data_IF_910359274082
#
_entry.id   IF_910359274082
#
_cell.length_a   1.000
_cell.length_b   1.000
_cell.length_c   1.000
_cell.angle_alpha   90.00
_cell.angle_beta   90.00
_cell.angle_gamma   90.00
#
_symmetry.space_group_name_H-M   'P 1'
#
loop_
_entity.id
_entity.type
_entity.pdbx_description
1 polymer ?
#
# COMPACT_ATOMS: atom_id res chain seq x y z
N UNK A 1 7.80 -17.75 -25.16
CA UNK A 1 6.94 -17.47 -24.02
C UNK A 1 5.86 -16.39 -24.06
N UNK A 2 4.44 -16.91 -23.54
CA UNK A 2 3.95 -15.73 -23.93
C UNK A 2 3.73 -15.02 -22.62
N UNK A 3 3.62 -13.37 -23.00
CA UNK A 3 3.81 -12.16 -21.72
C UNK A 3 2.76 -12.25 -20.72
N UNK A 4 2.77 -12.67 -19.85
CA UNK A 4 1.67 -12.37 -18.78
C UNK A 4 1.31 -10.93 -18.57
N UNK A 5 0.18 -10.43 -18.85
CA UNK A 5 0.04 -9.26 -19.10
C UNK A 5 0.09 -8.46 -17.69
N UNK A 6 0.49 -8.75 -16.27
CA UNK A 6 0.73 -8.16 -15.48
C UNK A 6 1.42 -9.16 -14.44
N UNK A 7 2.26 -8.62 -14.06
CA UNK A 7 3.48 -9.86 -13.09
C UNK A 7 2.40 -9.65 -11.80
N UNK A 8 1.94 -9.04 -11.43
CA UNK A 8 1.81 -8.40 -9.79
C UNK A 8 -0.36 -9.15 -9.75
N UNK A 9 -0.92 -10.11 -10.63
CA UNK A 9 -1.85 -10.38 -10.83
C UNK A 9 -1.89 -11.72 -9.99
N UNK A 10 -0.62 -12.29 -10.21
CA UNK A 10 -0.42 -14.05 -9.61
C UNK A 10 -1.01 -14.02 -8.39
N UNK A 11 -0.71 -12.86 -7.27
CA UNK A 11 -0.82 -12.97 -5.80
C UNK A 11 -2.42 -12.61 -5.60
N UNK A 12 -3.15 -11.93 -6.47
CA UNK A 12 -4.35 -12.02 -6.62
C UNK A 12 -5.32 -13.02 -6.80
N UNK A 13 -4.79 -14.33 -7.15
CA UNK A 13 -5.72 -16.04 -6.70
C UNK A 13 -5.82 -16.63 -5.67
N UNK A 14 -5.17 -16.03 -4.89
CA UNK A 14 -5.01 -16.17 -3.24
C UNK A 14 -5.34 -15.22 -2.16
N UNK A 15 -5.94 -15.34 -1.07
CA UNK A 15 -6.72 -14.27 -0.09
C UNK A 15 -5.49 -14.34 0.65
N UNK A 16 -5.45 -13.13 1.66
CA UNK A 16 -4.20 -12.97 2.85
C UNK A 16 -3.14 -12.25 2.35
N UNK A 17 -1.87 -13.07 3.20
CA UNK A 17 -0.98 -12.52 2.52
C UNK A 17 -0.17 -13.64 1.91
N UNK A 18 0.13 -13.08 0.48
CA UNK A 18 0.61 -13.93 -0.20
C UNK A 18 2.05 -13.24 -0.72
N UNK A 19 3.20 -14.12 -0.95
CA UNK A 19 4.55 -14.09 -1.60
C UNK A 19 4.34 -13.97 -2.79
N UNK A 20 4.91 -13.29 -4.24
CA UNK A 20 5.23 -14.00 -5.63
C UNK A 20 6.41 -14.04 -5.20
N UNK A 21 7.13 -15.34 -5.29
CA UNK A 21 8.71 -16.04 -5.41
C UNK A 21 8.89 -15.87 -6.89
N UNK A 22 9.93 -14.83 -6.77
CA UNK A 22 10.99 -14.66 -7.77
C UNK A 22 11.15 -15.84 -8.69
N UNK A 23 11.57 -16.95 -8.22
CA UNK A 23 12.84 -18.47 -9.00
C UNK A 23 13.44 -17.78 -8.86
N UNK A 24 14.22 -19.20 -9.47
CA UNK A 24 15.20 -19.51 -10.04
C UNK A 24 15.49 -19.81 -11.66
N UNK A 25 14.56 -20.68 -11.72
CA UNK A 25 14.67 -21.57 -12.93
C UNK A 25 15.39 -20.62 -13.86
N UNK A 26 15.17 -20.19 -15.29
CA UNK A 26 15.00 -19.77 -16.51
C UNK A 26 14.11 -20.20 -17.39
N UNK A 27 13.35 -20.97 -17.41
CA UNK A 27 12.03 -21.45 -17.71
C UNK A 27 10.86 -20.63 -16.84
N UNK A 28 10.93 -20.29 -15.87
CA UNK A 28 10.00 -19.28 -14.87
C UNK A 28 9.44 -20.49 -14.11
N UNK A 29 9.61 -21.72 -14.13
CA UNK A 29 8.61 -22.71 -13.20
C UNK A 29 8.19 -22.25 -11.93
N UNK A 30 9.26 -21.88 -11.46
CA UNK A 30 9.35 -21.49 -9.88
C UNK A 30 9.07 -20.20 -9.42
N UNK A 31 8.90 -19.19 -10.72
CA UNK A 31 8.18 -18.00 -10.63
C UNK A 31 6.64 -17.94 -10.20
N UNK A 32 6.18 -18.16 -8.69
CA UNK A 32 4.79 -18.51 -8.90
C UNK A 32 4.95 -17.51 -7.38
N UNK A 33 2.95 -17.48 -7.25
CA UNK A 33 2.56 -16.86 -6.17
C UNK A 33 2.16 -17.97 -5.05
N UNK A 34 2.56 -17.51 -3.69
CA UNK A 34 2.19 -18.59 -2.56
C UNK A 34 1.30 -17.87 -1.68
N UNK A 35 0.07 -18.23 -1.28
CA UNK A 35 -0.14 -17.94 0.19
C UNK A 35 0.43 -18.28 1.44
N UNK A 36 0.90 -17.17 2.25
CA UNK A 36 1.61 -17.21 3.30
C UNK A 36 0.89 -17.48 4.63
N UNK A 37 -0.34 -16.28 4.62
CA UNK A 37 -1.23 -16.70 5.88
C UNK A 37 -2.81 -16.49 4.97
N UNK A 38 -3.78 -17.28 5.69
CA UNK A 38 -4.82 -16.62 5.35
C UNK A 38 -5.90 -15.88 5.80
N UNK A 39 -6.67 -15.35 4.85
CA UNK A 39 -7.24 -13.98 5.12
C UNK A 39 -7.73 -13.32 6.30
N UNK A 40 -8.05 -14.16 7.07
CA UNK A 40 -8.47 -14.30 8.51
C UNK A 40 -7.27 -14.29 9.87
N UNK A 41 -6.12 -14.52 9.38
CA UNK A 41 -5.09 -14.73 10.28
C UNK A 41 -4.74 -13.41 11.18
N UNK A 42 -4.92 -12.05 10.49
CA UNK A 42 -4.96 -10.79 10.60
C UNK A 42 -6.38 -10.40 10.76
N UNK A 43 -7.26 -10.52 11.40
CA UNK A 43 -8.44 -9.95 11.38
C UNK A 43 -9.25 -8.66 11.69
N UNK A 44 -8.18 -7.99 12.64
CA UNK A 44 -8.03 -6.39 12.82
C UNK A 44 -7.35 -5.42 12.19
N UNK A 45 -6.39 -6.12 10.89
CA UNK A 45 -6.01 -5.35 9.41
C UNK A 45 -6.84 -4.33 9.12
N UNK A 46 -6.88 -3.53 8.65
CA UNK A 46 -7.89 -2.75 7.55
C UNK A 46 -6.45 -1.97 6.68
N UNK A 47 -7.12 -2.01 5.80
CA UNK A 47 -6.03 -1.07 4.62
C UNK A 47 -7.46 0.15 4.24
N UNK A 48 -6.66 1.52 4.37
CA UNK A 48 -7.66 2.97 4.16
C UNK A 48 -6.69 2.84 2.75
N UNK A 49 -7.25 3.16 1.43
CA UNK A 49 -7.23 3.81 0.55
C UNK A 49 -7.43 5.30 0.37
N UNK A 50 -6.68 6.02 0.07
CA UNK A 50 -7.12 7.74 0.20
C UNK A 50 -6.61 7.89 -1.85
N UNK A 51 -7.95 7.78 -2.38
CA UNK A 51 -7.81 8.15 -3.90
C UNK A 51 -7.20 9.65 -4.06
N UNK A 52 -6.26 10.13 -4.42
CA UNK A 52 -5.98 11.72 -4.66
C UNK A 52 -6.54 11.71 -5.80
N UNK A 53 -6.93 13.30 -6.10
CA UNK A 53 -7.69 14.20 -6.97
C UNK A 53 -6.50 14.13 -7.86
N UNK A 54 -5.72 13.29 -8.40
CA UNK A 54 -4.28 13.63 -9.52
C UNK A 54 -4.55 13.45 -10.62
N UNK A 55 -3.81 14.29 -11.84
CA UNK A 55 -3.97 13.88 -13.21
C UNK A 55 -3.38 12.72 -13.59
N UNK A 56 -3.61 12.01 -15.05
CA UNK A 56 -2.89 11.12 -15.40
C UNK A 56 -1.57 11.00 -15.01
N UNK A 57 -1.21 9.37 -15.11
CA UNK A 57 0.00 9.51 -14.61
C UNK A 57 0.77 9.41 -15.71
N UNK A 58 2.10 10.35 -15.54
CA UNK A 58 3.01 10.73 -16.60
C UNK A 58 3.93 9.72 -17.38
N UNK A 59 3.83 8.59 -16.41
CA UNK A 59 5.02 7.32 -16.96
C UNK A 59 4.11 6.08 -16.69
N UNK A 60 4.10 5.19 -17.52
CA UNK A 60 3.48 3.52 -17.34
C UNK A 60 3.99 3.28 -16.17
N UNK A 61 3.53 2.05 -15.80
CA UNK A 61 4.55 1.47 -14.94
C UNK A 61 5.90 0.68 -15.42
N UNK A 62 5.29 -0.46 -16.40
CA UNK A 62 5.87 -1.25 -17.91
C UNK A 62 7.00 -0.30 -18.18
N UNK A 63 7.09 0.82 -18.79
CA UNK A 63 7.77 1.77 -19.04
C UNK A 63 8.71 2.06 -18.02
N UNK A 64 8.08 2.60 -16.76
CA UNK A 64 9.24 3.03 -15.58
C UNK A 64 9.85 2.19 -15.03
N UNK A 65 9.53 1.05 -15.11
CA UNK A 65 10.57 -0.41 -14.33
C UNK A 65 11.49 -0.56 -15.37
N UNK A 66 11.09 -0.89 -16.66
CA UNK A 66 12.20 -1.35 -17.43
C UNK A 66 13.36 -0.25 -17.37
N UNK A 67 12.93 1.63 -17.66
CA UNK A 67 13.87 2.56 -17.11
C UNK A 67 14.57 2.40 -16.22
N UNK A 68 13.76 2.13 -14.55
CA UNK A 68 15.10 1.49 -13.41
C UNK A 68 15.55 0.46 -13.57
N UNK A 69 15.47 -0.77 -14.28
CA UNK A 69 16.53 -1.68 -14.67
C UNK A 69 17.54 -1.30 -15.14
N UNK A 70 17.49 -0.28 -16.02
CA UNK A 70 18.60 0.08 -16.94
C UNK A 70 19.01 0.77 -16.60
N UNK A 71 18.86 1.93 -15.64
CA UNK A 71 19.66 3.00 -15.23
C UNK A 71 19.65 3.29 -13.54
N UNK A 72 18.93 2.74 -12.58
CA UNK A 72 19.18 3.07 -11.27
C UNK A 72 20.06 2.14 -10.87
N UNK A 73 21.04 2.60 -10.70
CA UNK A 73 22.55 2.07 -9.47
C UNK A 73 21.63 1.73 -8.52
N UNK A 74 20.66 2.44 -7.62
CA UNK A 74 20.53 1.91 -6.45
C UNK A 74 19.44 0.59 -6.50
N UNK A 75 18.87 0.00 -7.68
CA UNK A 75 17.53 -0.63 -7.76
C UNK A 75 18.40 -2.37 -7.52
N UNK A 76 19.72 -1.93 -8.05
CA UNK A 76 20.44 -3.67 -8.17
C UNK A 76 20.58 -4.06 -6.32
N UNK A 77 21.31 -3.12 -5.78
CA UNK A 77 21.09 -3.43 -4.24
C UNK A 77 20.21 -3.48 -3.33
N UNK A 78 18.81 -2.68 -4.06
CA UNK A 78 17.72 -3.11 -3.17
C UNK A 78 17.07 -4.71 -3.40
N UNK A 79 17.59 -5.19 -4.90
CA UNK A 79 16.92 -6.59 -5.25
C UNK A 79 17.53 -7.34 -4.28
N UNK A 80 19.23 -7.32 -4.42
CA UNK A 80 19.96 -8.46 -3.75
C UNK A 80 19.60 -8.45 -2.62
N UNK A 81 20.00 -7.46 -1.79
CA UNK A 81 20.61 -7.06 -0.33
C UNK A 81 19.74 -6.85 0.76
N UNK A 82 18.28 -6.06 0.00
CA UNK A 82 17.15 -5.54 1.09
C UNK A 82 15.82 -6.17 0.83
N UNK A 83 15.70 -6.73 -0.08
CA UNK A 83 13.97 -7.11 -0.44
C UNK A 83 14.23 -8.37 0.46
N UNK A 84 14.98 -9.53 0.13
CA UNK A 84 15.19 -10.81 0.64
C UNK A 84 15.11 -11.05 2.42
N UNK A 85 15.53 -9.59 2.70
CA UNK A 85 15.75 -9.63 4.19
C UNK A 85 14.31 -9.25 4.63
N UNK A 86 13.90 -7.67 4.05
CA UNK A 86 12.58 -7.38 4.41
C UNK A 86 11.26 -8.38 4.46
N UNK A 87 11.01 -9.07 3.37
CA UNK A 87 10.08 -10.42 2.80
C UNK A 87 10.51 -11.41 4.21
N UNK A 88 11.40 -11.57 4.65
CA UNK A 88 11.25 -12.46 6.47
C UNK A 88 10.40 -11.79 7.40
N UNK A 89 10.87 -10.55 7.64
CA UNK A 89 10.97 -10.29 8.41
C UNK A 89 9.12 -9.12 8.45
N UNK A 90 8.72 -9.21 7.14
CA UNK A 90 7.35 -9.00 7.45
C UNK A 90 6.81 -9.96 7.38
N UNK A 91 6.84 -11.19 7.06
CA UNK A 91 5.98 -12.59 7.35
C UNK A 91 6.02 -12.74 8.56
N UNK A 92 7.12 -12.85 9.11
CA UNK A 92 7.47 -13.14 10.36
C UNK A 92 6.39 -12.09 11.74
N UNK A 93 7.37 -10.72 11.31
CA UNK A 93 5.52 -9.49 11.84
C UNK A 93 4.65 -9.52 11.55
N UNK A 94 4.26 -10.50 10.16
CA UNK A 94 2.33 -10.50 10.22
C UNK A 94 2.10 -11.72 10.50
N UNK A 95 2.98 -12.82 11.08
CA UNK A 95 2.06 -13.98 11.47
C UNK A 95 2.56 -13.85 13.30
N UNK A 96 2.59 -13.16 14.01
CA UNK A 96 2.58 -12.69 15.47
C UNK A 96 2.14 -11.95 15.86
N UNK A 97 1.60 -10.60 14.54
CA UNK A 97 0.50 -9.51 14.62
C UNK A 97 1.33 -8.39 14.99
N UNK A 98 2.87 -8.32 14.73
CA UNK A 98 3.60 -7.38 14.94
C UNK A 98 3.50 -5.96 14.68
N UNK A 99 2.24 -5.13 14.36
CA UNK A 99 2.20 -4.02 13.78
C UNK A 99 3.33 -2.96 13.86
N UNK A 100 4.07 -2.88 14.34
CA UNK A 100 5.23 -1.53 15.21
C UNK A 100 5.93 -2.27 13.57
N UNK A 101 6.93 -3.56 13.60
CA UNK A 101 7.78 -4.00 12.74
C UNK A 101 6.65 -4.35 11.17
N UNK A 102 5.60 -4.17 11.02
CA UNK A 102 5.17 -4.49 9.71
C UNK A 102 5.28 -3.07 9.41
N UNK A 103 4.69 -2.35 10.29
CA UNK A 103 4.28 -0.81 9.84
C UNK A 103 5.57 -0.25 9.53
N UNK A 104 6.54 -0.55 10.15
CA UNK A 104 8.27 0.05 9.67
C UNK A 104 8.87 -0.62 8.45
N UNK A 105 8.54 -1.91 7.90
CA UNK A 105 9.01 -2.23 7.04
C UNK A 105 8.18 -1.86 5.87
N UNK A 106 6.94 -1.53 6.15
CA UNK A 106 6.02 -1.50 4.87
C UNK A 106 6.62 0.46 4.63
N UNK A 107 6.40 1.07 5.45
CA UNK A 107 6.48 2.46 4.61
C UNK A 107 8.14 2.90 4.27
N UNK A 108 9.07 1.80 4.95
CA UNK A 108 10.41 2.11 4.38
C UNK A 108 10.79 1.25 2.92
N UNK A 109 9.44 0.00 2.58
CA UNK A 109 9.89 -0.21 1.47
C UNK A 109 9.01 0.60 0.53
N UNK A 110 8.05 1.26 0.64
CA UNK A 110 7.54 2.01 -0.24
C UNK A 110 8.14 3.71 -0.29
N UNK A 111 9.00 3.91 1.07
CA UNK A 111 9.81 5.03 0.49
C UNK A 111 10.79 4.81 -0.64
N UNK A 112 11.66 3.44 -0.17
CA UNK A 112 12.97 3.02 -1.04
C UNK A 112 12.59 2.52 -2.81
N UNK A 113 11.09 2.46 -2.65
CA UNK A 113 10.96 2.05 -4.18
C UNK A 113 10.51 3.33 -4.97
N UNK A 114 10.14 4.99 -4.14
CA UNK A 114 10.08 5.88 -4.59
C UNK A 114 11.51 6.67 -4.65
N UNK A 115 12.23 5.99 -3.93
CA UNK A 115 13.73 6.63 -3.99
C UNK A 115 14.67 5.83 -5.39
N UNK A 116 14.31 4.58 -4.85
CA UNK A 116 14.55 3.98 -6.87
C UNK A 116 14.37 4.73 -7.71
N UNK A 117 12.60 4.88 -7.88
CA UNK A 117 12.28 5.30 -8.92
C UNK A 117 12.55 7.13 -8.97
N UNK A 118 13.08 7.87 -8.03
CA UNK A 118 13.99 8.85 -8.60
C UNK A 118 15.54 8.63 -8.84
N UNK A 119 15.90 7.67 -9.02
CA UNK A 119 17.46 7.56 -9.36
C UNK A 119 17.45 7.06 -10.69
N UNK A 120 15.94 6.89 -11.03
CA UNK A 120 15.79 6.21 -12.84
C UNK A 120 16.65 7.65 -13.70
N UNK A 121 17.03 7.38 -14.66
CA UNK A 121 17.02 8.38 -15.71
C UNK A 121 16.26 8.44 -17.28
N UNK A 122 15.35 9.39 -17.61
CA UNK A 122 15.29 10.80 -16.30
C UNK A 122 14.30 10.03 -14.99
N UNK A 123 14.21 10.68 -14.29
CA UNK A 123 13.45 10.65 -12.72
C UNK A 123 12.15 10.17 -13.14
N UNK A 124 11.87 9.13 -12.64
CA UNK A 124 10.21 9.11 -12.14
C UNK A 124 9.60 9.56 -11.11
N UNK A 125 8.53 10.42 -11.18
CA UNK A 125 7.94 10.86 -9.85
C UNK A 125 6.59 10.72 -9.89
N UNK A 126 6.21 8.94 -9.11
CA UNK A 126 4.60 9.43 -8.83
C UNK A 126 4.47 9.66 -7.62
N UNK A 127 4.86 9.61 -6.44
CA UNK A 127 4.11 11.12 -5.50
C UNK A 127 4.04 12.24 -5.63
N UNK A 128 2.64 12.77 -5.20
CA UNK A 128 2.84 14.26 -5.37
C UNK A 128 2.37 14.33 -4.03
N UNK A 129 2.42 15.89 -3.85
CA UNK A 129 2.62 16.89 -2.88
C UNK A 129 1.48 16.26 -1.96
N UNK A 130 0.11 16.37 -2.38
CA UNK A 130 -0.76 15.45 -2.07
C UNK A 130 -0.22 14.08 -0.93
N UNK A 131 0.24 12.99 -1.69
CA UNK A 131 0.73 11.49 -1.46
C UNK A 131 1.98 12.43 0.07
N UNK A 132 2.64 13.14 -0.18
CA UNK A 132 3.54 13.62 0.94
C UNK A 132 2.46 14.62 2.40
N UNK A 133 1.56 15.06 1.98
CA UNK A 133 0.68 15.43 2.65
C UNK A 133 -0.36 14.33 3.66
N UNK A 134 -0.26 13.30 3.20
CA UNK A 134 -0.90 11.94 3.83
C UNK A 134 0.73 11.74 4.87
N UNK A 135 1.65 11.37 4.18
CA UNK A 135 2.92 11.12 4.79
C UNK A 135 3.00 11.72 5.96
N UNK A 136 3.13 12.94 6.34
CA UNK A 136 3.20 13.73 7.53
C UNK A 136 2.04 13.68 8.23
N UNK A 137 0.55 13.44 7.62
CA UNK A 137 -0.62 13.14 8.39
C UNK A 137 0.06 11.61 9.66
N UNK A 138 0.48 10.55 8.83
CA UNK A 138 0.97 9.28 8.68
C UNK A 138 1.38 9.37 10.02
N UNK A 139 2.68 10.20 9.95
CA UNK A 139 3.90 10.61 10.86
C UNK A 139 3.58 11.13 12.10
N UNK A 140 2.52 11.89 12.28
CA UNK A 140 1.68 12.88 13.30
C UNK A 140 0.75 11.66 13.95
N UNK A 141 0.24 11.34 13.06
CA UNK A 141 -0.85 9.47 13.96
C UNK A 141 0.29 8.72 14.88
N UNK A 142 1.29 8.64 14.02
CA UNK A 142 2.19 7.47 14.76
C UNK A 142 3.49 8.56 16.16
N UNK A 143 3.20 9.35 16.26
CA UNK A 143 3.98 10.88 17.51
C UNK A 143 4.08 9.54 18.91
N UNK A 144 3.06 9.04 19.40
CA UNK A 144 3.16 7.81 20.43
C UNK A 144 4.58 7.18 20.27
N UNK A 145 4.36 6.07 21.61
CA UNK A 145 4.73 4.79 21.52
C UNK A 145 5.13 3.72 20.69
N UNK A 146 3.84 3.76 19.71
CA UNK A 146 3.97 2.74 18.61
C UNK A 146 3.75 3.00 17.97
N UNK A 147 3.94 2.66 16.90
CA UNK A 147 3.40 3.06 15.18
C UNK A 147 1.98 2.43 15.09
N UNK A 148 0.78 3.07 14.20
CA UNK A 148 -0.37 2.96 14.34
C UNK A 148 -0.96 2.48 13.11
N UNK A 149 -0.07 3.42 12.26
CA UNK A 149 -0.44 3.36 10.73
C UNK A 149 0.94 3.12 10.01
N UNK A 150 0.42 2.99 8.92
CA UNK A 150 1.95 2.46 7.97
C UNK A 150 1.11 2.89 6.49
N UNK A 151 1.97 3.98 5.25
CA UNK A 151 1.83 3.90 4.31
C UNK A 151 2.22 3.67 3.36
N UNK A 152 1.86 3.24 2.45
CA UNK A 152 2.51 2.73 1.30
C UNK A 152 1.96 3.33 -0.35
N UNK A 153 2.84 3.21 -1.40
CA UNK A 153 2.83 4.22 -2.27
C UNK A 153 2.60 2.88 -3.47
N UNK A 154 2.08 2.65 -4.17
CA UNK A 154 2.65 2.64 -5.68
C UNK A 154 2.95 3.50 -6.83
N UNK A 155 3.03 2.68 -7.95
CA UNK A 155 3.11 3.62 -8.88
C UNK A 155 2.12 4.79 -9.20
N UNK A 156 1.62 5.19 -8.80
CA UNK A 156 0.97 6.47 -8.48
C UNK A 156 0.50 7.35 -7.61
N UNK A 157 -0.17 8.85 -6.99
CA UNK A 157 -0.37 9.41 -6.16
C UNK A 157 -1.19 8.74 -5.10
N UNK A 158 -2.04 7.42 -5.36
CA UNK A 158 -3.06 6.93 -4.42
C UNK A 158 -2.04 6.95 -3.08
N UNK A 159 -2.65 6.69 -1.79
CA UNK A 159 -1.84 6.09 -0.44
C UNK A 159 -2.74 4.58 -0.61
N UNK A 160 -1.98 3.67 -0.05
CA UNK A 160 -2.41 2.87 1.28
C UNK A 160 -2.24 2.98 2.19
N UNK A 161 -3.10 3.13 3.28
CA UNK A 161 -2.31 3.00 4.40
C UNK A 161 -3.02 1.78 5.30
N UNK A 162 -2.32 0.61 5.72
CA UNK A 162 -2.73 0.06 6.50
C UNK A 162 -3.01 0.62 8.14
N UNK A 163 -4.21 -0.01 8.97
CA UNK A 163 -4.18 0.33 10.33
C UNK A 163 -4.83 -0.67 11.14
N UNK A 164 -4.80 -0.39 12.16
CA UNK A 164 -6.12 -1.84 13.09
C UNK A 164 -7.06 -0.97 13.00
N UNK A 165 -8.10 -1.92 12.94
CA UNK A 165 -9.48 -1.62 12.94
C UNK A 165 -9.89 -0.49 14.06
N UNK A 166 -9.44 -0.73 15.37
CA UNK A 166 -9.87 0.29 16.33
C UNK A 166 -9.56 1.42 16.36
N UNK A 167 -8.06 1.72 15.17
CA UNK A 167 -7.40 3.24 14.98
C UNK A 167 -8.30 4.10 13.18
N UNK A 168 -8.86 3.46 12.75
CA UNK A 168 -9.71 3.52 11.78
C UNK A 168 -10.32 5.09 11.78
N UNK A 169 -10.91 5.41 12.64
CA UNK A 169 -11.65 6.69 12.60
C UNK A 169 -10.67 7.39 13.20
N UNK A 170 -10.03 7.62 14.27
CA UNK A 170 -8.97 8.49 14.80
C UNK A 170 -7.69 9.13 13.27
N UNK A 171 -7.36 7.75 12.49
CA UNK A 171 -6.83 7.93 11.31
C UNK A 171 -7.32 8.83 10.83
N UNK A 172 -8.94 8.52 10.39
CA UNK A 172 -9.52 9.24 9.07
C UNK A 172 -9.58 10.81 9.83
N UNK A 173 -9.83 10.81 11.22
CA UNK A 173 -9.48 12.63 11.55
C UNK A 173 -8.25 13.08 11.62
N UNK A 174 -7.24 12.50 11.61
CA UNK A 174 -5.97 13.06 11.59
C UNK A 174 -5.81 13.26 9.83
N UNK A 175 -6.03 12.52 8.98
CA UNK A 175 -5.89 12.46 7.88
C UNK A 175 -6.82 14.04 7.43
N UNK A 176 -7.80 14.48 7.49
CA UNK A 176 -8.53 15.28 7.76
C UNK A 176 -8.11 17.13 8.27
N UNK A 177 -6.78 17.08 9.28
CA UNK A 177 -5.94 17.82 9.05
C UNK A 177 -5.38 18.65 7.88
N UNK A 178 -4.92 17.59 7.47
CA UNK A 178 -4.22 17.69 5.94
C UNK A 178 -4.89 17.82 4.89
N UNK A 179 -6.04 16.87 4.45
CA UNK A 179 -6.30 16.82 3.43
C UNK A 179 -7.93 16.84 3.32
N UNK A 180 -8.53 17.67 2.13
CA UNK A 180 -10.19 17.65 2.45
C UNK A 180 -10.56 16.64 1.55
N UNK A 181 -10.85 15.78 3.11
CA UNK A 181 -11.85 14.19 2.64
C UNK A 181 -13.27 14.89 2.08
N UNK A 182 -14.07 13.80 1.40
CA UNK A 182 -15.43 13.71 1.08
C UNK A 182 -16.31 13.83 2.39
N UNK A 183 -17.26 14.03 2.53
CA UNK A 183 -18.36 13.71 3.38
C UNK A 183 -18.35 13.00 4.19
N UNK A 184 -18.97 11.70 3.36
CA UNK A 184 -18.95 10.64 3.81
C UNK A 184 -18.09 9.52 3.16
N UNK A 185 -17.50 8.62 3.84
CA UNK A 185 -16.72 7.80 3.84
C UNK A 185 -16.90 6.17 3.90
N UNK A 186 -17.16 6.11 3.04
CA UNK A 186 -18.06 4.26 2.55
C UNK A 186 -16.84 3.41 3.99
N UNK A 187 -17.20 3.10 4.87
CA UNK A 187 -16.40 1.64 5.26
C UNK A 187 -16.83 0.10 5.09
N UNK A 188 -16.19 -0.49 3.61
CA UNK A 188 -16.73 -2.02 3.92
C UNK A 188 -16.13 -2.79 4.75
N UNK A 189 -17.12 -2.83 5.57
CA UNK A 189 -16.75 -4.33 6.65
C UNK A 189 -17.88 -5.40 6.69
N UNK A 190 -17.34 -6.51 6.00
CA UNK A 190 -18.06 -7.86 6.58
C UNK A 190 -17.90 -8.71 7.62
N UNK A 191 -18.68 -9.02 8.23
CA UNK A 191 -20.06 -9.23 7.95
C UNK A 191 -20.81 -7.77 8.72
N UNK A 192 -20.10 -7.06 9.40
CA UNK A 192 -20.65 -6.14 10.46
C UNK A 192 -21.74 -4.94 8.78
N UNK A 193 -21.70 -4.74 7.97
CA UNK A 193 -22.11 -3.66 6.59
C UNK A 193 -21.14 -2.72 6.92
N UNK A 194 -22.14 -1.71 5.83
CA UNK A 194 -21.22 -0.28 5.10
C UNK A 194 -21.48 0.07 6.57
N UNK A 195 -20.29 0.78 7.40
CA UNK A 195 -20.10 1.88 8.04
C UNK A 195 -19.77 3.09 7.62
N UNK A 196 -20.53 4.28 7.71
CA UNK A 196 -20.00 5.98 7.21
C UNK A 196 -19.41 6.46 8.52
N UNK A 197 -18.35 7.16 8.10
CA UNK A 197 -17.59 7.56 9.01
C UNK A 197 -17.95 9.10 8.09
N UNK A 198 -18.30 10.01 9.36
CA UNK A 198 -18.44 11.55 9.25
C UNK A 198 -17.54 11.94 9.44
N UNK A 199 -16.87 13.24 8.36
CA UNK A 199 -15.70 14.36 8.69
C UNK A 199 -16.20 15.55 9.76
N UNK A 200 -15.80 15.78 10.79
CA UNK A 200 -16.45 16.45 11.56
C UNK A 200 -16.33 18.18 11.24
N UNK A 201 -17.30 18.93 11.58
CA UNK A 201 -17.53 19.93 10.59
C UNK A 201 -16.80 21.26 10.50
N UNK A 202 -16.21 21.15 11.44
CA UNK A 202 -15.11 22.58 11.94
C UNK A 202 -13.50 21.85 11.61
N UNK A 203 -13.35 21.12 10.40
CA UNK A 203 -11.91 20.44 10.42
C UNK A 203 -11.79 21.48 8.95
N UNK A 204 -10.85 22.19 9.37
CA UNK A 204 -10.07 23.71 8.01
C UNK A 204 -8.71 22.52 7.53
N UNK A 205 -8.64 22.63 6.64
CA UNK A 205 -7.51 21.28 6.57
C UNK A 205 -6.35 22.40 6.37
N UNK A 206 -5.05 22.29 6.80
CA UNK A 206 -3.76 22.98 6.15
C UNK A 206 -3.39 23.09 4.82
N UNK A 207 -3.62 22.09 3.92
CA UNK A 207 -3.83 22.44 2.39
C UNK A 207 -4.77 22.15 1.64
N UNK A 208 -4.70 22.34 0.52
CA UNK A 208 -5.82 22.51 -0.38
C UNK A 208 -6.02 21.10 -1.01
N UNK A 209 -5.32 20.39 -0.93
CA UNK A 209 -5.55 18.80 -1.58
C UNK A 209 -6.50 18.08 -1.32
N UNK A 210 -7.53 18.17 -2.80
CA UNK A 210 -8.69 17.30 -2.37
C UNK A 210 -8.74 15.70 -2.67
N UNK A 211 -9.69 14.69 -2.01
CA UNK A 211 -9.26 13.65 -2.11
C UNK A 211 -11.07 12.98 -2.73
N UNK A 212 -10.60 12.59 -3.74
CA UNK A 212 -11.37 12.08 -4.60
C UNK A 212 -12.70 11.16 -3.69
N UNK A 213 -11.99 9.78 -3.05
CA UNK A 213 -12.64 8.97 -2.36
C UNK A 213 -11.85 8.28 -1.21
N UNK A 214 -11.99 7.56 -0.33
CA UNK A 214 -11.91 7.25 0.55
C UNK A 214 -12.37 5.90 0.83
N UNK A 215 -11.38 4.27 0.34
CA UNK A 215 -11.95 3.45 1.11
C UNK A 215 -11.67 2.50 1.86
N UNK A 216 -12.33 1.98 2.90
CA UNK A 216 -11.34 1.98 3.86
C UNK A 216 -11.87 -0.43 3.90
N UNK A 217 -10.69 -1.15 3.74
CA UNK A 217 -11.35 -2.63 3.00
C UNK A 217 -10.25 -3.45 4.52
N UNK A 218 -11.25 -4.61 4.82
CA UNK A 218 -10.60 -5.65 5.33
C UNK A 218 -9.73 -6.72 4.37
N UNK A 219 -8.69 -7.56 4.96
CA UNK A 219 -8.23 -8.34 4.48
C UNK A 219 -8.81 -9.24 3.24
N UNK A 220 -8.82 -9.51 2.06
CA UNK A 220 -9.36 -10.10 1.30
C UNK A 220 -9.26 -11.43 0.98
N UNK A 221 -10.24 -12.32 0.69
CA UNK A 221 -10.30 -13.41 0.18
C UNK A 221 -9.83 -13.84 -0.88
N UNK A 222 -9.57 -15.35 -1.54
CA UNK A 222 -9.92 -15.62 -2.91
C UNK A 222 -10.76 -15.30 -3.82
N UNK A 223 -10.33 -15.19 -5.23
CA UNK A 223 -11.83 -15.45 -6.44
C UNK A 223 -12.88 -16.19 -6.17
N UNK A 224 -13.98 -15.04 -6.12
CA UNK A 224 -14.95 -16.02 -5.89
C UNK A 224 -15.79 -16.52 -6.90
N UNK A 225 -16.13 -18.03 -7.35
CA UNK A 225 -17.19 -18.18 -8.08
C UNK A 225 -18.52 -17.99 -8.18
N UNK A 226 -19.22 -17.00 -8.74
CA UNK A 226 -20.42 -16.70 -8.53
C UNK A 226 -21.01 -17.83 -8.98
N UNK A 227 -22.31 -18.10 -8.40
CA UNK A 227 -23.67 -19.35 -9.07
C UNK A 227 -24.48 -18.24 -9.24
N UNK A 228 -24.87 -17.98 -10.63
CA UNK A 228 -25.78 -17.55 -11.23
C UNK A 228 -27.47 -18.63 -10.37
#
# INVERSE_FOLDING_TARGET
MEVSRSGSACRSVFGGLVEWCAGSDPSGADCVAKQVLPEKWWPELRAVIVVIDDGEKEVASSKGMRNTVETSELLEYRANHIVPKRIKRLEAAFEVHDFDEFARITMADSNQLHAVCLDTFPPLRYMSDASWAVIRSVNEFNTGNRLRAAYTFDAGPNACIFVENNNVAELLTCLCRYLKLPSQIRCNREPAGDCVFTVPPNVTPSTQFAVRSVIVSEVGGPPKILTC
#
